data_IF_342732119481
#
_entry.id   IF_342732119481
#
_cell.length_a   1.000
_cell.length_b   1.000
_cell.length_c   1.000
_cell.angle_alpha   90.00
_cell.angle_beta   90.00
_cell.angle_gamma   90.00
#
_symmetry.space_group_name_H-M   'P 1'
#
loop_
_entity.id
_entity.type
_entity.pdbx_description
1 polymer ?
#
# COMPACT_ATOMS: atom_id res chain seq x y z
N UNK A 1 16.27 -1.90 3.91
CA UNK A 1 15.25 -1.38 4.41
C UNK A 1 15.25 -1.92 5.91
N UNK A 2 15.18 -1.19 7.03
CA UNK A 2 14.92 -1.63 8.45
C UNK A 2 12.91 -1.65 9.04
N UNK A 3 12.38 -2.43 9.19
CA UNK A 3 10.99 -2.46 10.30
C UNK A 3 11.09 -2.28 11.44
N UNK A 4 10.78 -1.24 12.14
CA UNK A 4 10.63 -0.79 13.68
C UNK A 4 9.21 -1.05 14.22
N UNK A 5 9.47 -1.20 15.34
CA UNK A 5 8.05 -1.32 16.18
C UNK A 5 8.24 0.01 16.85
N UNK A 6 7.06 0.41 16.84
CA UNK A 6 6.72 2.44 17.19
C UNK A 6 5.85 1.98 18.88
N UNK A 7 7.16 2.76 19.45
CA UNK A 7 7.09 2.49 20.83
C UNK A 7 6.25 4.13 21.80
N UNK A 8 5.81 4.64 20.86
CA UNK A 8 5.14 6.33 21.17
C UNK A 8 3.70 6.01 21.32
N UNK A 9 3.46 6.00 23.26
CA UNK A 9 1.76 5.82 23.67
C UNK A 9 0.94 6.42 22.52
N UNK A 10 1.02 7.57 21.95
CA UNK A 10 -0.16 8.39 21.41
C UNK A 10 -0.27 7.91 20.32
N UNK A 11 0.71 7.56 19.66
CA UNK A 11 0.36 6.65 18.25
C UNK A 11 0.57 5.12 17.25
N UNK A 12 1.23 4.63 18.64
CA UNK A 12 1.14 3.17 18.25
C UNK A 12 0.14 2.46 17.63
N UNK A 13 -0.93 2.63 18.44
CA UNK A 13 -2.51 2.24 17.90
C UNK A 13 -2.54 2.67 16.60
N UNK A 14 -2.02 3.73 16.11
CA UNK A 14 -2.48 3.83 15.23
C UNK A 14 -1.60 3.90 13.65
N UNK A 15 -0.47 3.35 14.52
CA UNK A 15 0.98 3.51 13.58
C UNK A 15 1.49 2.56 14.26
N UNK A 16 1.77 1.15 14.23
CA UNK A 16 1.91 0.21 15.12
C UNK A 16 3.59 -0.01 14.98
N UNK A 17 4.04 0.08 13.14
CA UNK A 17 5.16 -0.59 12.71
C UNK A 17 5.12 1.20 12.08
N UNK A 18 7.06 1.45 11.72
CA UNK A 18 7.40 2.06 11.12
C UNK A 18 8.27 1.30 9.63
N UNK A 19 8.81 1.71 8.54
CA UNK A 19 9.42 0.72 7.67
C UNK A 19 10.67 2.23 7.37
N UNK A 20 11.46 1.69 7.81
CA UNK A 20 13.07 2.62 7.56
C UNK A 20 13.79 2.40 6.04
N UNK A 21 13.22 3.01 4.90
CA UNK A 21 13.78 2.73 4.19
C UNK A 21 15.57 3.01 3.71
N UNK A 22 16.11 2.37 2.81
CA UNK A 22 17.88 2.40 2.90
C UNK A 22 17.82 4.61 2.37
N UNK A 23 16.97 4.66 2.20
CA UNK A 23 17.73 6.47 1.79
C UNK A 23 16.96 7.42 3.04
N UNK A 24 16.36 6.90 4.23
CA UNK A 24 16.38 7.54 5.59
C UNK A 24 14.90 7.83 5.79
N UNK A 25 13.90 7.75 4.71
CA UNK A 25 12.29 7.43 4.61
C UNK A 25 11.58 6.91 5.57
N UNK A 26 11.10 7.23 6.01
CA UNK A 26 9.78 6.70 7.04
C UNK A 26 8.15 6.57 6.75
N UNK A 27 8.38 5.24 6.71
CA UNK A 27 6.62 5.36 6.20
C UNK A 27 6.01 4.37 7.60
N UNK A 28 5.11 5.00 8.29
CA UNK A 28 4.16 4.71 9.17
C UNK A 28 3.20 3.60 8.56
N UNK A 29 3.23 2.59 9.65
CA UNK A 29 2.09 1.65 8.85
C UNK A 29 0.81 1.65 9.77
N UNK A 30 -0.10 1.97 8.61
CA UNK A 30 -1.38 2.53 9.45
C UNK A 30 -2.04 0.97 9.86
N UNK A 31 -2.97 1.09 10.98
CA UNK A 31 -3.92 0.10 11.45
C UNK A 31 -5.52 1.00 11.32
N UNK A 32 -6.34 0.25 10.40
CA UNK A 32 -7.10 1.13 10.15
C UNK A 32 -8.37 1.43 11.15
N UNK A 33 -8.71 0.25 11.77
CA UNK A 33 -9.47 0.05 12.98
C UNK A 33 -9.25 0.94 14.07
N UNK A 34 -8.13 1.42 14.28
CA UNK A 34 -8.03 3.03 15.01
C UNK A 34 -8.03 4.13 14.51
N UNK A 35 -8.70 4.60 13.29
CA UNK A 35 -8.73 5.54 12.89
C UNK A 35 -10.37 6.01 13.18
N UNK A 36 -10.53 7.66 13.44
CA UNK A 36 -11.23 8.11 14.07
C UNK A 36 -12.77 8.06 12.57
N UNK A 37 -12.65 7.93 11.12
CA UNK A 37 -12.79 8.37 9.96
C UNK A 37 -13.49 6.80 9.49
N UNK A 38 -14.85 6.93 9.99
CA UNK A 38 -15.42 5.04 9.31
C UNK A 38 -15.37 4.77 8.04
N UNK A 39 -14.85 5.18 6.96
CA UNK A 39 -14.20 5.05 5.98
C UNK A 39 -13.06 4.51 6.17
N UNK A 40 -12.16 5.18 6.76
CA UNK A 40 -11.05 4.58 7.50
C UNK A 40 -10.91 2.93 7.62
N UNK A 41 -12.07 3.14 8.77
CA UNK A 41 -11.76 1.28 9.29
C UNK A 41 -12.56 0.49 8.28
N UNK A 42 -13.63 0.78 7.50
CA UNK A 42 -14.54 -0.42 6.82
C UNK A 42 -14.26 -0.14 5.37
N UNK A 43 -13.55 0.62 4.81
CA UNK A 43 -13.11 0.40 3.09
C UNK A 43 -11.86 0.98 2.83
N UNK A 44 -11.07 1.21 4.16
CA UNK A 44 -9.74 1.93 3.97
C UNK A 44 -8.68 1.31 3.57
N UNK A 45 -9.03 -0.08 2.94
CA UNK A 45 -7.75 -0.53 2.59
C UNK A 45 -6.92 -0.22 1.05
N UNK A 46 -7.58 0.13 0.22
CA UNK A 46 -6.69 0.89 -0.79
C UNK A 46 -6.29 2.24 -0.49
N UNK A 47 -7.22 2.64 0.73
CA UNK A 47 -6.53 4.21 0.89
C UNK A 47 -5.68 4.43 1.75
N UNK A 48 -4.89 2.98 2.75
CA UNK A 48 -4.04 2.79 3.79
C UNK A 48 -3.15 2.98 2.79
N UNK A 49 -2.73 1.97 1.52
CA UNK A 49 -2.04 1.23 0.33
C UNK A 49 -1.75 2.87 -0.62
N UNK A 50 -2.65 3.86 -0.57
CA UNK A 50 -2.74 5.16 -1.14
C UNK A 50 -1.39 6.37 -0.51
N UNK A 51 -1.49 5.81 1.07
CA UNK A 51 -1.13 6.83 2.08
C UNK A 51 0.12 6.28 1.87
N UNK A 52 0.72 5.00 1.98
CA UNK A 52 1.69 3.86 2.15
C UNK A 52 2.52 4.77 0.78
N UNK A 53 1.90 4.63 -0.14
CA UNK A 53 2.75 4.96 -1.52
C UNK A 53 3.44 6.43 -1.78
N UNK A 54 2.18 7.73 -1.31
CA UNK A 54 2.99 8.92 -1.25
C UNK A 54 3.66 8.58 -0.25
N UNK A 55 3.80 8.11 1.05
CA UNK A 55 5.36 8.14 2.10
C UNK A 55 6.64 7.25 1.42
N UNK A 56 6.36 6.41 0.86
CA UNK A 56 7.70 6.13 0.07
C UNK A 56 8.25 7.09 -0.96
N UNK A 57 7.31 7.68 -1.97
CA UNK A 57 7.53 8.93 -2.29
C UNK A 57 7.96 9.91 -2.04
N UNK A 58 8.07 9.79 -0.48
CA UNK A 58 8.56 10.72 0.49
C UNK A 58 7.42 12.51 0.34
N UNK A 59 6.08 11.90 0.24
CA UNK A 59 4.97 13.04 0.56
C UNK A 59 5.02 13.02 1.59
N UNK A 60 4.71 14.07 2.43
CA UNK A 60 4.64 14.15 3.83
C UNK A 60 2.25 14.04 4.20
N UNK A 61 1.72 13.95 3.47
CA UNK A 61 0.52 13.55 4.00
C UNK A 61 0.02 12.75 4.90
N UNK A 62 -0.54 12.92 5.50
CA UNK A 62 -1.14 12.17 6.85
C UNK A 62 -2.81 11.28 6.38
N UNK A 63 -3.10 10.81 7.18
CA UNK A 63 -4.34 9.49 6.18
C UNK A 63 -5.15 10.21 5.96
N UNK A 64 -5.68 11.86 6.88
CA UNK A 64 -7.11 12.26 7.10
C UNK A 64 -7.13 13.30 5.56
N UNK A 65 -5.59 14.22 5.38
CA UNK A 65 -5.59 14.44 4.18
C UNK A 65 -5.25 13.68 2.88
N UNK A 66 -4.92 12.49 2.66
CA UNK A 66 -5.25 11.09 1.80
C UNK A 66 -6.90 11.12 1.60
N UNK A 67 -7.54 11.08 2.96
CA UNK A 67 -8.63 10.85 2.55
C UNK A 67 -9.36 11.73 2.06
N UNK A 68 -9.07 13.08 2.26
CA UNK A 68 -9.77 14.49 1.52
C UNK A 68 -9.05 14.61 0.27
N UNK A 69 -8.72 14.71 -0.27
CA UNK A 69 -7.54 14.23 -1.56
C UNK A 69 -8.45 13.41 -2.26
N UNK A 70 -8.62 12.02 -2.09
CA UNK A 70 -8.90 11.37 -2.25
C UNK A 70 -10.64 11.39 -3.12
N UNK A 71 -11.52 11.89 -1.86
CA UNK A 71 -12.84 12.18 -2.20
C UNK A 71 -13.13 13.45 -2.82
N UNK A 72 -12.08 14.32 -3.39
CA UNK A 72 -12.42 15.25 -4.26
C UNK A 72 -11.59 14.75 -5.41
N UNK A 73 -10.52 13.96 -5.59
CA UNK A 73 -10.12 14.00 -6.98
C UNK A 73 -10.39 12.75 -7.96
N UNK A 74 -10.53 11.51 -6.96
CA UNK A 74 -11.25 10.13 -7.22
C UNK A 74 -12.28 10.11 -7.07
N UNK A 75 -12.66 8.60 -7.95
CA UNK A 75 -13.63 7.96 -8.07
C UNK A 75 -14.00 6.80 -7.30
N UNK A 76 -14.78 6.93 -6.57
CA UNK A 76 -15.24 5.26 -5.42
C UNK A 76 -16.38 4.85 -5.73
N UNK A 77 -16.23 2.83 -5.28
CA UNK A 77 -17.13 2.63 -5.34
C UNK A 77 -17.48 2.46 -4.40
N UNK A 78 -17.27 0.78 -3.23
CA UNK A 78 -17.36 0.51 -2.21
C UNK A 78 -16.00 0.77 -1.63
N UNK A 79 -14.95 0.63 -2.39
CA UNK A 79 -13.82 1.32 -1.70
C UNK A 79 -12.93 1.97 -2.97
N UNK A 80 -11.64 2.78 -3.03
CA UNK A 80 -11.06 3.02 -4.68
C UNK A 80 -10.52 2.09 -5.12
N UNK A 81 -10.80 1.89 -6.20
CA UNK A 81 -10.34 0.98 -6.99
C UNK A 81 -8.60 1.06 -7.34
N UNK A 82 -7.88 0.46 -7.42
CA UNK A 82 -6.03 0.84 -7.59
C UNK A 82 -6.17 1.20 -9.24
N UNK A 83 -6.86 1.34 -9.96
CA UNK A 83 -7.54 2.15 -11.30
C UNK A 83 -7.06 3.83 -11.20
N UNK A 84 -7.73 3.79 -9.27
CA UNK A 84 -7.79 5.88 -9.03
C UNK A 84 -6.79 5.56 -8.42
N UNK A 85 -6.25 4.45 -7.12
CA UNK A 85 -5.22 5.16 -6.75
C UNK A 85 -3.82 5.22 -7.51
N UNK A 86 -3.44 4.96 -8.87
CA UNK A 86 -2.29 5.09 -10.43
C UNK A 86 -2.84 6.68 -9.87
N UNK A 87 -3.84 6.53 -10.35
CA UNK A 87 -4.40 8.33 -11.12
C UNK A 87 -3.74 9.39 -9.58
N UNK A 88 -4.54 8.60 -8.91
CA UNK A 88 -4.00 10.30 -7.64
C UNK A 88 -2.60 10.06 -6.80
N UNK A 89 -1.99 8.81 -7.01
CA UNK A 89 -0.53 8.90 -7.14
C UNK A 89 0.67 9.87 -7.92
N UNK A 90 0.23 9.64 -9.12
CA UNK A 90 0.67 10.25 -10.65
C UNK A 90 0.42 11.38 -10.23
N UNK A 91 -1.18 12.22 -9.74
CA UNK A 91 -1.28 13.72 -9.68
C UNK A 91 -0.61 13.98 -8.71
N UNK A 92 0.05 13.74 -7.45
CA UNK A 92 0.49 13.90 -6.70
C UNK A 92 1.80 14.08 -6.51
N UNK A 93 2.41 12.90 -7.03
CA UNK A 93 4.44 12.45 -6.99
C UNK A 93 4.56 12.64 -8.48
N UNK A 94 5.71 13.78 -8.49
CA UNK A 94 6.57 14.38 -9.70
C UNK A 94 7.41 12.76 -10.55
N UNK A 95 6.84 13.07 -11.85
CA UNK A 95 7.34 11.97 -12.69
C UNK A 95 6.24 10.51 -12.81
N UNK A 96 5.03 10.75 -12.07
CA UNK A 96 4.03 10.14 -12.10
C UNK A 96 4.51 8.50 -12.25
N UNK A 97 5.01 7.87 -10.61
CA UNK A 97 5.63 6.40 -10.79
C UNK A 97 5.20 5.96 -10.41
N UNK A 98 3.52 5.84 -10.66
CA UNK A 98 3.04 4.58 -10.47
C UNK A 98 2.40 4.09 -11.78
N UNK A 99 2.53 2.87 -11.72
CA UNK A 99 2.23 1.70 -13.08
C UNK A 99 0.47 0.62 -12.31
N UNK A 100 -0.58 0.62 -13.06
CA UNK A 100 -1.13 -0.04 -13.18
C UNK A 100 -1.45 -1.26 -13.96
N UNK A 101 -1.28 -2.45 -13.33
CA UNK A 101 -1.27 -3.96 -14.11
C UNK A 101 -2.59 -4.21 -13.46
N UNK A 102 -3.41 -4.70 -14.96
CA UNK A 102 -4.28 -5.48 -14.79
C UNK A 102 -4.46 -6.91 -13.67
N UNK A 103 -3.09 -7.98 -14.40
CA UNK A 103 -2.21 -8.85 -13.72
C UNK A 103 -1.07 -8.55 -13.77
N UNK A 104 0.19 -9.47 -13.54
CA UNK A 104 1.36 -9.55 -13.51
C UNK A 104 1.39 -11.63 -13.53
N UNK A 105 2.43 -12.13 -14.15
CA UNK A 105 2.65 -13.26 -14.41
C UNK A 105 3.76 -13.60 -12.43
N UNK A 106 4.06 -13.80 -11.73
CA UNK A 106 4.58 -14.62 -10.89
C UNK A 106 6.28 -13.92 -11.10
N UNK A 107 7.25 -13.95 -12.78
CA UNK A 107 7.76 -13.25 -12.41
C UNK A 107 8.38 -12.19 -12.44
N UNK A 108 7.08 -11.43 -13.07
CA UNK A 108 7.17 -10.08 -13.57
C UNK A 108 6.70 -9.36 -12.08
N UNK A 109 6.01 -9.62 -11.23
CA UNK A 109 5.97 -9.18 -9.63
C UNK A 109 7.12 -9.25 -9.11
N UNK A 110 7.74 -10.03 -9.06
CA UNK A 110 9.34 -10.91 -8.51
C UNK A 110 10.05 -9.90 -9.40
N UNK A 111 9.91 -9.36 -10.12
CA UNK A 111 10.84 -8.73 -10.62
C UNK A 111 10.51 -7.17 -10.44
N UNK A 112 9.90 -6.52 -10.39
CA UNK A 112 9.17 -5.38 -9.75
C UNK A 112 9.93 -5.02 -8.39
N UNK A 113 9.30 -6.25 -7.38
CA UNK A 113 9.77 -5.96 -6.13
C UNK A 113 11.53 -6.29 -5.46
N UNK A 114 11.95 -7.09 -6.84
CA UNK A 114 13.55 -6.89 -7.16
C UNK A 114 14.37 -5.60 -6.91
N UNK A 115 13.33 -4.61 -8.29
CA UNK A 115 13.70 -3.34 -7.95
C UNK A 115 13.34 -2.15 -7.30
N UNK A 116 13.06 -2.99 -5.90
CA UNK A 116 12.56 -2.09 -5.11
C UNK A 116 11.24 -1.39 -4.59
N UNK A 117 10.67 -1.63 -6.11
CA UNK A 117 9.23 -1.16 -6.31
C UNK A 117 8.15 -1.15 -5.26
N UNK A 118 7.41 -0.68 -4.67
CA UNK A 118 6.42 -0.74 -3.62
C UNK A 118 4.89 -1.30 -4.31
N UNK A 119 4.69 -2.33 -4.24
CA UNK A 119 3.46 -3.00 -4.80
C UNK A 119 2.10 -2.70 -4.07
N UNK A 120 1.26 -2.11 -4.72
CA UNK A 120 0.02 -2.63 -4.47
C UNK A 120 -0.78 -3.52 -4.71
N UNK A 121 -0.74 -4.47 -4.12
CA UNK A 121 -1.83 -5.40 -4.64
C UNK A 121 -3.15 -5.75 -4.03
N UNK A 122 -4.14 -6.14 -4.76
CA UNK A 122 -5.78 -6.35 -4.62
C UNK A 122 -5.72 -8.14 -4.20
N UNK A 123 -6.02 -8.37 -3.15
CA UNK A 123 -6.71 -10.02 -3.03
C UNK A 123 -7.97 -10.07 -3.66
N UNK A 124 -8.53 -11.27 -3.72
CA UNK A 124 -9.59 -11.83 -3.40
C UNK A 124 -10.26 -12.37 -2.25
N UNK A 125 -11.60 -12.67 -1.84
CA UNK A 125 -12.35 -13.45 -0.98
C UNK A 125 -11.52 -13.42 0.42
N UNK A 126 -11.66 -11.60 1.03
CA UNK A 126 -12.55 -10.48 0.31
C UNK A 126 -11.62 -9.94 -0.70
N UNK A 127 -12.44 -8.92 -1.16
CA UNK A 127 -11.93 -7.87 -1.97
C UNK A 127 -10.77 -6.73 -0.91
N UNK A 128 -9.66 -6.87 -1.42
CA UNK A 128 -8.44 -6.41 -0.14
C UNK A 128 -7.05 -6.07 -0.75
N UNK A 129 -6.93 -4.42 -0.51
CA UNK A 129 -5.72 -4.40 -0.72
C UNK A 129 -4.10 -4.59 0.31
N UNK A 130 -3.57 -5.14 0.28
CA UNK A 130 -2.55 -5.27 0.62
C UNK A 130 -0.91 -4.20 -0.04
N UNK A 131 -0.14 -4.19 0.83
CA UNK A 131 1.30 -3.41 0.23
C UNK A 131 2.30 -4.90 0.43
N UNK A 132 2.74 -4.88 -0.32
CA UNK A 132 4.15 -5.78 -0.74
C UNK A 132 5.66 -5.30 -0.74
N UNK A 133 6.48 -4.83 -0.23
CA UNK A 133 7.98 -4.22 -0.35
C UNK A 133 8.91 -5.49 0.46
N UNK A 134 10.24 -5.70 -0.70
CA UNK A 134 11.26 -6.23 -0.68
C UNK A 134 11.96 -5.73 0.14
N UNK A 135 12.48 -6.30 1.01
CA UNK A 135 13.82 -5.77 1.98
C UNK A 135 15.12 -6.51 0.86
N UNK A 136 16.08 -5.62 0.21
CA UNK A 136 16.76 -5.44 -0.50
C UNK A 136 18.38 -6.68 -0.03
N UNK A 137 18.32 -6.42 1.45
CA UNK A 137 19.71 -6.80 1.97
C UNK A 137 19.04 -8.81 2.07
N UNK A 138 18.03 -8.58 2.97
CA UNK A 138 17.50 -10.28 3.39
C UNK A 138 16.33 -11.00 2.17
N UNK A 139 16.22 -9.94 1.27
CA UNK A 139 15.42 -10.72 0.05
C UNK A 139 14.06 -11.37 0.42
N UNK A 140 13.82 -10.72 1.76
CA UNK A 140 11.95 -11.12 2.13
C UNK A 140 10.97 -10.55 1.60
N UNK A 141 10.12 -10.32 1.39
CA UNK A 141 8.53 -9.79 1.00
C UNK A 141 8.38 -9.78 2.24
N UNK A 142 8.33 -8.34 2.43
CA UNK A 142 6.92 -8.03 3.27
C UNK A 142 5.28 -7.37 3.46
N UNK A 143 4.69 -8.04 3.59
CA UNK A 143 3.25 -7.80 3.33
C UNK A 143 2.66 -6.94 4.84
N UNK A 144 2.26 -5.82 4.37
CA UNK A 144 1.82 -5.20 5.06
C UNK A 144 -0.07 -4.92 4.86
N UNK A 145 -0.43 -4.90 6.15
CA UNK A 145 -2.26 -5.18 6.04
C UNK A 145 -2.63 -4.46 7.51
N UNK A 146 -3.39 -3.03 7.45
CA UNK A 146 -4.21 -3.10 8.72
C UNK A 146 -3.09 -3.30 9.89
N UNK A 147 -2.73 -2.51 9.82
CA UNK A 147 -0.98 -2.29 11.32
C UNK A 147 -0.33 -3.51 11.03
N UNK A 148 -1.10 -4.28 10.50
CA UNK A 148 0.07 -5.65 10.40
C UNK A 148 1.43 -6.06 9.59
N UNK A 149 2.15 -6.99 10.12
CA UNK A 149 3.53 -6.97 8.85
C UNK A 149 3.51 -8.88 9.06
N UNK A 150 3.39 -9.24 7.84
CA UNK A 150 3.74 -10.33 7.74
C UNK A 150 4.88 -11.35 6.71
N UNK A 151 5.80 -11.81 6.79
CA UNK A 151 6.36 -12.40 5.63
C UNK A 151 6.24 -13.40 4.82
N UNK A 152 5.81 -13.28 3.67
CA UNK A 152 5.39 -13.75 2.57
C UNK A 152 6.11 -14.45 1.51
N UNK A 153 5.88 -14.98 0.33
CA UNK A 153 6.09 -14.99 -1.06
C UNK A 153 4.95 -14.95 -2.12
N UNK A 154 5.78 -14.41 -3.29
CA UNK A 154 4.91 -13.85 -4.45
C UNK A 154 4.13 -15.09 -4.89
N UNK A 155 4.27 -16.01 -4.64
CA UNK A 155 3.54 -17.35 -5.34
C UNK A 155 2.14 -17.35 -3.98
N UNK A 156 2.54 -17.26 -2.77
CA UNK A 156 1.24 -17.32 -2.19
C UNK A 156 0.33 -15.88 -2.37
N UNK A 157 0.82 -14.51 -2.50
CA UNK A 157 -0.20 -13.54 -2.42
C UNK A 157 -0.59 -13.93 -3.79
N UNK A 158 0.21 -14.36 -4.78
CA UNK A 158 -0.82 -14.38 -6.48
C UNK A 158 -1.45 -15.25 -6.50
N UNK A 159 -1.49 -16.62 -5.45
CA UNK A 159 -2.98 -17.35 -5.14
C UNK A 159 -4.14 -16.39 -4.80
N UNK A 160 -3.96 -15.44 -4.30
CA UNK A 160 -4.96 -14.38 -3.14
C UNK A 160 -5.22 -13.51 -4.51
N UNK A 161 -4.54 -13.50 -5.99
CA UNK A 161 -4.88 -12.38 -6.27
C UNK A 161 -6.48 -12.46 -6.85
N UNK A 162 -7.04 -10.97 -6.55
CA UNK A 162 -8.21 -10.57 -6.98
C UNK A 162 -9.07 -10.94 -8.87
N UNK A 163 -9.53 -11.19 -8.91
CA UNK A 163 -10.03 -11.55 -10.44
C UNK A 163 -11.19 -10.94 -10.78
N UNK A 164 -12.28 -10.10 -9.83
CA UNK A 164 -13.18 -8.98 -9.86
C UNK A 164 -12.47 -8.18 -10.75
N UNK A 165 -13.55 -8.09 -11.62
CA UNK A 165 -13.17 -6.85 -12.92
C UNK A 165 -12.84 -5.77 -12.48
N UNK A 166 -14.00 -5.07 -11.67
CA UNK A 166 -13.90 -3.94 -11.09
C UNK A 166 -12.46 -3.47 -10.16
N UNK A 167 -11.82 -4.41 -9.45
CA UNK A 167 -10.92 -4.06 -8.48
C UNK A 167 -9.44 -4.81 -9.00
N UNK A 168 -9.80 -5.80 -9.70
CA UNK A 168 -8.57 -6.50 -9.44
C UNK A 168 -7.37 -5.56 -9.84
N UNK A 169 -6.22 -5.96 -9.61
CA UNK A 169 -5.45 -5.66 -10.09
C UNK A 169 -3.76 -5.44 -9.17
N UNK A 170 -2.65 -4.46 -9.77
CA UNK A 170 -1.54 -4.60 -9.02
C UNK A 170 -1.12 -3.05 -9.62
N UNK A 171 -0.75 -1.87 -8.54
CA UNK A 171 0.21 -1.07 -8.79
C UNK A 171 1.56 -1.02 -8.50
N UNK A 172 2.39 -1.33 -9.12
CA UNK A 172 3.62 -0.95 -9.07
C UNK A 172 4.13 0.58 -8.93
N UNK A 173 4.94 1.00 -7.59
CA UNK A 173 5.30 2.05 -7.02
C UNK A 173 6.82 2.31 -7.40
N UNK A 174 7.44 3.39 -8.67
CA UNK A 174 9.03 3.04 -8.33
C UNK A 174 9.58 4.23 -7.67
#
# INVERSE_FOLDING_TARGET
MRIVANKNKNSKKKFPWRIILDNGRNIPVPSQYNFKAAFIRTHGCSLVAFYMALRFRGVKKNMQQTLQYARRKLKCGAKYPLTEIVKGINQICPGKPATYHKSLTIEQLKAKLRKGYMVLFEEGSPIHTVVLLRDNRSGKIYRFSDGRKNTVTVEEENKKRCTNEKYRGIVAVK
#
